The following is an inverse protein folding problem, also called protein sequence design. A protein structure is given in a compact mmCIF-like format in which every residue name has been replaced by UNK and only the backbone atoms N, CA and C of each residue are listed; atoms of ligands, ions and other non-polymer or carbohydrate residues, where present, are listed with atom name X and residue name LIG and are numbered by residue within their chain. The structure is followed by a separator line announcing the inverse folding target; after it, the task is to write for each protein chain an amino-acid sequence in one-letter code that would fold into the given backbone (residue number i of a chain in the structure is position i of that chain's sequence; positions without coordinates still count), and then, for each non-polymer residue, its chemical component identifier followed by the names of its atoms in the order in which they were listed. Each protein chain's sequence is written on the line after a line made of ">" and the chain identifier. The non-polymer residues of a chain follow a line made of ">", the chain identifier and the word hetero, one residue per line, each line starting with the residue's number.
data_IF_848485245401
#
_entry.id   IF_848485245401
#
_cell.length_a   1.000
_cell.length_b   1.000
_cell.length_c   1.000
_cell.angle_alpha   90.00
_cell.angle_beta   90.00
_cell.angle_gamma   90.00
#
_symmetry.space_group_name_H-M   'P 1'
#
loop_
_entity.id
_entity.type
_entity.pdbx_description
1 polymer ?
#
# COMPACT_ATOMS: atom_id res chain seq x y z
N UNK A 1 18.82 5.86 11.73
CA UNK A 1 17.48 6.03 11.00
C UNK A 1 16.49 5.06 11.76
N UNK A 2 16.47 4.21 12.54
CA UNK A 2 16.06 2.70 12.97
C UNK A 2 15.47 2.82 14.52
N UNK A 3 15.79 3.99 15.08
CA UNK A 3 15.48 3.86 16.78
C UNK A 3 13.71 3.77 17.38
N UNK A 4 13.16 4.01 16.47
CA UNK A 4 11.77 3.48 16.61
C UNK A 4 11.39 1.84 16.75
N UNK A 5 12.10 1.32 15.24
CA UNK A 5 11.41 -0.45 15.13
C UNK A 5 12.63 -1.21 14.95
N UNK A 6 13.98 -0.82 15.95
CA UNK A 6 15.56 -1.55 16.40
C UNK A 6 15.67 -2.11 14.98
N UNK A 7 16.01 -3.52 14.86
CA UNK A 7 16.29 -4.23 13.82
C UNK A 7 15.62 -5.14 12.53
N UNK A 8 14.66 -4.27 12.59
CA UNK A 8 13.08 -4.60 11.77
C UNK A 8 13.24 -3.89 10.50
N UNK A 9 13.29 -5.24 9.04
CA UNK A 9 13.47 -4.74 7.91
C UNK A 9 12.21 -4.03 7.24
N UNK A 10 12.05 -2.32 8.18
CA UNK A 10 11.42 -1.88 7.59
C UNK A 10 10.91 -1.93 6.01
N UNK A 11 11.04 -2.07 5.03
CA UNK A 11 10.69 -1.81 3.68
C UNK A 11 10.62 -3.07 3.31
N UNK A 12 9.20 -3.16 2.12
CA UNK A 12 9.73 -3.88 1.55
C UNK A 12 9.20 -3.49 -0.43
N UNK A 13 9.95 -4.36 -1.31
CA UNK A 13 9.27 -3.95 -2.80
C UNK A 13 7.81 -4.61 -3.12
N UNK A 14 6.89 -3.73 -3.16
CA UNK A 14 4.99 -4.37 -3.20
C UNK A 14 4.68 -3.80 -4.45
N UNK A 15 3.99 -4.31 -5.40
CA UNK A 15 3.38 -4.12 -6.23
C UNK A 15 1.43 -3.09 -6.11
N UNK A 16 1.40 -2.14 -6.91
CA UNK A 16 0.33 -1.36 -7.20
C UNK A 16 -0.28 -1.62 -8.32
N UNK A 17 -1.11 -1.95 -8.86
CA UNK A 17 -1.82 -2.01 -10.10
C UNK A 17 -2.87 -0.69 -10.22
N UNK A 18 -2.45 0.04 -11.17
CA UNK A 18 -3.73 1.23 -11.19
C UNK A 18 -3.93 1.62 -12.71
N UNK A 19 -5.00 2.58 -13.06
CA UNK A 19 -5.62 3.26 -13.92
C UNK A 19 -4.83 4.22 -14.54
N UNK A 20 -4.81 4.14 -15.91
CA UNK A 20 -3.68 5.45 -16.79
C UNK A 20 -3.96 6.67 -16.74
N UNK A 21 -5.31 6.84 -16.08
CA UNK A 21 -5.29 8.51 -15.75
C UNK A 21 -4.48 8.76 -14.04
N UNK A 22 -4.37 7.44 -13.61
CA UNK A 22 -3.87 7.93 -12.36
C UNK A 22 -2.09 7.83 -12.37
N UNK A 23 -1.77 8.05 -13.40
CA UNK A 23 -0.31 7.93 -13.84
C UNK A 23 0.87 9.24 -13.22
N UNK A 24 0.16 10.01 -14.38
CA UNK A 24 0.90 11.31 -13.66
C UNK A 24 0.99 12.16 -12.88
N UNK A 25 -0.15 11.42 -11.85
CA UNK A 25 -0.11 11.92 -10.38
C UNK A 25 0.53 11.12 -9.53
N UNK A 26 0.78 10.04 -10.03
CA UNK A 26 1.34 8.80 -9.17
C UNK A 26 3.00 9.16 -9.04
N UNK A 27 3.69 9.76 -10.45
CA UNK A 27 4.71 10.08 -11.15
C UNK A 27 5.00 11.54 -10.29
N UNK A 28 4.34 12.10 -10.13
CA UNK A 28 4.61 13.59 -9.31
C UNK A 28 4.41 14.01 -8.08
N UNK A 29 3.52 13.27 -7.62
CA UNK A 29 2.97 13.21 -6.04
C UNK A 29 3.07 11.74 -5.44
N UNK A 30 3.54 10.70 -5.67
CA UNK A 30 3.87 9.11 -5.19
C UNK A 30 2.10 9.06 -5.00
N UNK A 31 1.71 7.99 -4.05
CA UNK A 31 0.46 7.31 -3.63
C UNK A 31 -0.26 8.36 -3.15
N UNK A 32 -1.18 9.06 -3.23
CA UNK A 32 -2.33 10.16 -2.95
C UNK A 32 -3.54 8.78 -1.84
N UNK A 33 -3.58 8.61 -0.57
CA UNK A 33 -4.78 7.67 -0.51
C UNK A 33 -5.95 8.30 -0.50
N UNK A 34 -6.31 9.53 -1.13
CA UNK A 34 -7.54 10.55 -1.79
C UNK A 34 -7.74 9.75 -2.79
N UNK A 35 -7.14 9.11 -3.51
CA UNK A 35 -7.76 8.37 -4.87
C UNK A 35 -7.56 7.14 -4.32
N UNK A 36 -7.40 6.18 -3.86
CA UNK A 36 -7.62 4.82 -2.82
C UNK A 36 -8.72 5.18 -2.74
N UNK A 37 -9.45 3.74 -2.89
CA UNK A 37 -10.70 3.65 -2.41
C UNK A 37 -11.71 3.36 -3.92
N UNK A 38 -11.51 3.24 -4.82
CA UNK A 38 -12.38 2.93 -6.05
C UNK A 38 -12.92 1.30 -5.79
N UNK A 39 -11.77 0.38 -5.15
CA UNK A 39 -12.27 -1.15 -4.80
C UNK A 39 -12.77 -0.76 -3.21
N UNK A 40 -13.29 -2.21 -2.83
CA UNK A 40 -13.69 -1.89 -1.23
C UNK A 40 -12.48 -2.06 -0.33
N UNK A 41 -12.58 -0.88 0.86
CA UNK A 41 -11.60 -1.30 1.76
C UNK A 41 -11.48 -1.96 2.92
N UNK A 42 -11.58 -3.09 2.83
CA UNK A 42 -11.67 -4.10 3.59
C UNK A 42 -10.96 -4.67 4.57
N UNK A 43 -9.78 -3.76 4.52
CA UNK A 43 -8.48 -3.72 5.72
C UNK A 43 -8.20 -1.92 6.30
N UNK A 44 -8.88 -1.18 5.83
CA UNK A 44 -8.76 0.49 6.17
C UNK A 44 -8.32 1.39 4.97
N UNK A 45 -8.83 2.71 4.78
CA UNK A 45 -8.78 3.75 3.86
C UNK A 45 -7.54 4.03 3.78
N UNK A 46 -6.59 3.31 3.07
CA UNK A 46 -5.55 3.86 2.68
C UNK A 46 -4.85 3.04 1.35
N UNK A 47 -3.91 3.25 1.16
CA UNK A 47 -3.54 2.99 -0.16
C UNK A 47 -3.08 1.42 -0.12
N UNK A 48 -3.40 0.55 -0.82
CA UNK A 48 -3.12 -0.77 -1.08
C UNK A 48 -1.60 -1.09 -1.69
N UNK A 49 -1.39 -2.22 -1.41
CA UNK A 49 0.19 -3.12 -2.42
C UNK A 49 0.18 -4.61 -1.72
N UNK A 50 0.24 -5.31 -3.13
CA UNK A 50 0.31 -6.39 -2.99
C UNK A 50 1.90 -7.16 -2.73
N UNK A 51 1.95 -8.41 -2.20
CA UNK A 51 3.51 -9.22 -2.10
C UNK A 51 3.45 -9.85 -3.51
N UNK A 52 2.19 -10.28 -4.27
CA UNK A 52 2.73 -10.43 -5.63
C UNK A 52 2.00 -10.11 -6.35
N UNK A 53 2.69 -9.73 -7.64
CA UNK A 53 2.50 -8.71 -8.82
C UNK A 53 1.08 -9.50 -9.68
N UNK A 54 0.56 -10.89 -9.81
CA UNK A 54 -0.70 -10.97 -10.19
C UNK A 54 -2.32 -10.61 -9.79
N UNK A 55 -1.87 -10.37 -8.18
CA UNK A 55 -3.02 -9.39 -7.85
C UNK A 55 -3.14 -8.10 -7.91
N UNK A 56 -2.20 -7.49 -8.19
CA UNK A 56 -1.98 -6.35 -9.07
C UNK A 56 -2.35 -6.37 -10.42
N UNK A 57 -1.58 -7.31 -10.83
CA UNK A 57 -2.67 -7.37 -12.32
C UNK A 57 -3.90 -7.73 -12.87
N UNK A 58 -4.39 -8.14 -11.56
CA UNK A 58 -6.00 -7.85 -12.08
C UNK A 58 -7.07 -7.50 -13.20
N UNK A 59 -7.77 -6.82 -13.58
CA UNK A 59 -8.64 -5.83 -14.00
C UNK A 59 -8.85 -5.29 -13.24
N UNK A 60 -9.58 -5.49 -12.18
CA UNK A 60 -10.25 -5.00 -11.02
C UNK A 60 -8.83 -3.58 -10.55
N UNK A 61 -7.65 -3.91 -10.62
CA UNK A 61 -6.92 -2.61 -10.17
C UNK A 61 -5.68 -2.35 -11.35
N UNK A 62 -5.30 -2.74 -12.27
CA UNK A 62 -4.61 -2.64 -13.43
C UNK A 62 -5.80 -2.79 -14.49
N UNK A 63 -6.61 -1.63 -14.68
CA UNK A 63 -7.50 -1.72 -15.92
C UNK A 63 -7.05 -1.48 -17.26
N UNK A 64 -6.97 -2.53 -18.20
CA UNK A 64 -6.44 -1.94 -19.86
C UNK A 64 -7.11 -0.38 -20.04
N UNK A 65 -6.00 0.23 -20.57
CA UNK A 65 -6.33 1.37 -21.34
C UNK A 65 -6.92 0.99 -22.60
N UNK A 66 -7.25 1.78 -23.65
CA UNK A 66 -8.08 1.97 -24.92
C UNK A 66 -6.63 1.47 -26.03
N UNK A 67 -5.97 0.84 -25.12
CA UNK A 67 -4.67 0.02 -26.05
C UNK A 67 -4.48 -0.98 -25.87
N UNK A 68 -5.22 -1.19 -25.02
CA UNK A 68 -5.24 -2.95 -23.89
C UNK A 68 -4.01 -2.65 -23.18
N UNK A 69 -3.13 -1.79 -22.78
CA UNK A 69 -2.12 -1.80 -22.11
C UNK A 69 -2.60 -1.38 -20.63
N UNK A 70 -1.56 -2.42 -19.48
CA UNK A 70 -2.10 -2.09 -18.20
C UNK A 70 -1.04 -1.70 -17.22
N UNK A 71 -1.08 -1.05 -16.39
CA UNK A 71 -0.28 -0.23 -15.56
C UNK A 71 0.09 -0.74 -14.20
N UNK A 72 1.28 -1.09 -13.54
CA UNK A 72 1.13 -1.25 -12.90
C UNK A 72 2.84 -1.02 -11.57
N UNK A 73 2.55 -0.49 -10.60
CA UNK A 73 4.50 0.01 -9.66
C UNK A 73 4.23 -1.31 -9.14
N UNK A 74 6.11 -1.32 -9.51
CA UNK A 74 6.84 -1.72 -8.06
C UNK A 74 7.15 -0.68 -7.39
N UNK A 75 6.53 -0.72 -6.02
CA UNK A 75 6.84 0.56 -4.93
C UNK A 75 8.03 0.43 -3.73
N UNK A 76 8.93 1.22 -3.56
CA UNK A 76 9.59 0.60 -2.01
C UNK A 76 8.55 1.22 -1.22
N UNK A 77 7.91 0.35 0.05
CA UNK A 77 7.29 1.10 0.69
C UNK A 77 7.42 0.85 2.48
N UNK A 78 6.99 1.46 3.13
CA UNK A 78 7.59 1.53 4.74
C UNK A 78 6.41 1.02 5.53
N UNK A 79 6.16 -1.03 5.42
CA UNK A 79 5.90 -1.39 5.96
C UNK A 79 5.87 -1.81 7.65
N UNK A 80 7.47 -1.16 7.71
CA UNK A 80 7.29 -1.33 9.43
C UNK A 80 7.26 -2.23 10.45
N UNK A 81 6.69 -2.27 11.78
CA UNK A 81 5.43 -2.89 12.36
C UNK A 81 4.35 -2.53 12.00
N UNK A 82 3.52 -4.27 11.61
CA UNK A 82 2.39 -3.91 11.17
C UNK A 82 1.74 -5.07 11.94
N UNK A 83 -0.32 -5.09 12.31
CA UNK A 83 -1.03 -5.64 12.37
C UNK A 83 -1.99 -5.96 11.52
N UNK A 84 -2.93 -7.10 11.89
CA UNK A 84 -3.91 -6.75 10.93
C UNK A 84 -5.10 -5.53 10.68
N UNK A 85 -5.38 -5.74 9.70
CA UNK A 85 -6.46 -4.55 9.16
C UNK A 85 -7.37 -4.99 9.11
N UNK A 86 -8.44 -3.75 9.46
CA UNK A 86 -10.20 -3.93 9.38
C UNK A 86 -10.68 -2.84 8.82
N UNK A 87 -12.00 -3.05 8.02
CA UNK A 87 -12.61 -2.08 7.22
C UNK A 87 -13.21 -0.60 8.18
N UNK A 88 -12.99 0.37 7.55
CA UNK A 88 -13.30 1.58 8.25
C UNK A 88 -12.23 2.04 9.09
N UNK A 89 -10.60 1.86 9.37
CA UNK A 89 -9.53 1.92 9.78
C UNK A 89 -9.45 3.64 8.91
N UNK A 90 -8.96 4.06 9.28
CA UNK A 90 -8.32 6.11 8.87
C UNK A 90 -6.87 5.85 9.51
N UNK A 91 -6.88 5.04 10.36
CA UNK A 91 -4.96 5.04 10.43
C UNK A 91 -4.65 3.74 11.09
N UNK A 92 -3.44 2.96 11.36
CA UNK A 92 -3.04 2.06 12.03
C UNK A 92 -3.62 2.09 13.18
N UNK A 93 -3.72 0.75 14.06
CA UNK A 93 -3.83 0.78 15.29
C UNK A 93 -2.89 1.12 16.06
N UNK A 94 -3.03 1.67 17.77
CA UNK A 94 -2.07 1.25 18.60
C UNK A 94 -1.74 0.40 18.30
N UNK A 95 -0.12 0.22 18.85
CA UNK A 95 0.44 -1.11 19.72
C UNK A 95 -0.23 -1.60 20.99
N UNK A 96 0.03 -0.79 21.84
CA UNK A 96 -1.11 -1.51 23.08
C UNK A 96 -2.01 0.20 23.77
N UNK A 97 -3.21 -0.17 24.99
CA UNK A 97 -3.56 0.71 25.22
C UNK A 97 -3.24 1.66 26.06
N UNK A 98 -1.85 1.43 26.49
CA UNK A 98 -1.56 2.64 27.64
C UNK A 98 -0.76 3.93 26.67
N UNK A 99 -0.47 4.05 25.41
CA UNK A 99 0.03 4.59 24.87
C UNK A 99 -0.92 5.27 23.48
N UNK A 100 -1.81 5.65 23.11
CA UNK A 100 -2.77 5.07 22.13
C UNK A 100 -2.17 6.15 21.22
N UNK A 101 -0.94 6.66 20.86
CA UNK A 101 -0.05 7.44 19.89
C UNK A 101 0.81 6.72 19.65
N UNK A 102 1.35 5.73 19.96
CA UNK A 102 2.03 4.83 19.49
C UNK A 102 1.46 3.42 18.74
N UNK A 103 1.31 4.19 17.13
CA UNK A 103 0.85 3.13 16.72
C UNK A 103 1.30 2.14 15.66
N UNK A 104 1.36 1.23 14.94
CA UNK A 104 1.57 0.62 14.09
C UNK A 104 2.14 1.12 12.76
N UNK A 105 2.50 1.18 12.11
CA UNK A 105 3.51 1.42 10.57
C UNK A 105 2.27 1.57 9.67
N UNK A 106 2.11 0.06 9.59
CA UNK A 106 0.72 -0.41 8.18
C UNK A 106 0.47 -1.20 8.84
N UNK A 107 -1.28 -1.62 7.95
CA UNK A 107 -1.90 -3.09 8.03
C UNK A 107 -1.99 -4.21 6.82
N UNK A 108 -1.84 -5.50 7.50
CA UNK A 108 -2.00 -6.62 6.62
C UNK A 108 -3.40 -7.32 6.66
N UNK A 109 -3.30 -7.76 5.90
CA UNK A 109 -4.85 -9.56 6.24
C UNK A 109 -4.24 -10.66 6.90
N UNK A 110 -2.88 -11.08 6.68
CA UNK A 110 -2.50 -11.83 7.52
C UNK A 110 -1.34 -11.38 7.90
N UNK A 111 -0.90 -11.22 9.55
CA UNK A 111 0.91 -11.19 10.21
C UNK A 111 1.21 -12.53 9.66
N UNK A 112 1.10 -13.45 9.99
CA UNK A 112 1.72 -14.90 10.03
C UNK A 112 2.21 -15.30 8.58
N UNK A 113 1.68 -14.69 7.31
CA UNK A 113 1.85 -14.80 5.64
C UNK A 113 0.88 -13.19 5.14
N UNK A 114 1.70 -12.76 5.15
CA UNK A 114 1.09 -10.95 4.48
C UNK A 114 1.54 -11.70 3.03
N UNK A 115 -0.12 -11.03 2.24
CA UNK A 115 -0.15 -11.15 0.98
C UNK A 115 -0.98 -9.49 0.25
N UNK A 116 -0.51 -8.45 1.15
CA UNK A 116 -0.66 -7.09 0.95
C UNK A 116 -0.62 -6.54 2.11
N UNK A 117 -0.10 -5.37 2.06
CA UNK A 117 -0.39 -4.07 3.34
C UNK A 117 -1.02 -2.96 2.75
N UNK A 118 -1.24 -1.78 3.53
CA UNK A 118 -2.33 -0.92 3.43
C UNK A 118 -1.38 0.07 4.38
N UNK A 119 -1.11 1.14 3.81
CA UNK A 119 -0.55 2.57 4.32
C UNK A 119 -1.58 3.33 4.24
N UNK A 120 -0.84 4.26 5.75
CA UNK A 120 -2.44 5.60 5.72
C UNK A 120 -1.50 6.85 5.55
N UNK A 121 -0.09 6.63 5.00
CA UNK A 121 0.36 8.04 5.16
C UNK A 121 1.05 7.90 3.84
N UNK A 122 0.97 8.63 2.60
CA UNK A 122 1.31 8.66 1.66
C UNK A 122 2.47 8.99 1.19
N UNK A 123 3.90 9.25 2.56
CA UNK A 123 5.20 9.16 2.78
C UNK A 123 5.51 8.03 2.40
N UNK A 124 5.10 7.06 2.74
CA UNK A 124 5.28 5.90 3.30
C UNK A 124 6.07 4.84 1.92
N UNK A 125 5.44 5.59 1.19
CA UNK A 125 5.87 4.82 -0.33
C UNK A 125 6.08 5.41 -1.71
N UNK A 126 7.39 4.93 -2.06
CA UNK A 126 8.35 5.61 -3.27
C UNK A 126 7.90 4.64 -4.59
N UNK A 127 7.29 5.15 -5.81
CA UNK A 127 6.86 4.68 -7.16
C UNK A 127 7.99 4.35 -7.55
N UNK A 128 8.62 3.21 -7.17
CA UNK A 128 10.45 2.88 -7.75
C UNK A 128 10.18 2.86 -9.93
N UNK A 129 9.25 2.00 -9.71
CA UNK A 129 9.44 1.34 -11.17
C UNK A 129 7.61 1.59 -11.75
N UNK A 130 7.36 1.92 -13.11
CA UNK A 130 6.30 1.96 -13.39
C UNK A 130 6.59 0.57 -14.47
N UNK A 131 5.59 -0.64 -14.37
CA UNK A 131 5.56 -1.47 -15.58
C UNK A 131 4.66 -1.34 -16.26
N UNK A 132 4.39 -1.76 -17.32
CA UNK A 132 3.79 -1.24 -18.92
C UNK A 132 3.37 -2.84 -19.39
N UNK A 133 2.32 -3.46 -19.16
CA UNK A 133 2.29 -5.13 -20.01
C UNK A 133 0.81 -5.44 -20.32
#
# INVERSE_FOLDING_TARGET
>A
MDTKNGSTNNEMRLFHGTDSNSIQHINQHGFNRSYAGRNAAALGNGTYFAVDASYSASNTYSKPDACRQKHMYLARVLTGVYSIGASGMMAPPAKNSVNPTDLYDSVTNNVANPAMFVIFNDIQAYPEYHIIF
#
